data_IF_829042196242
#
_entry.id   IF_829042196242
#
_cell.length_a   1.000
_cell.length_b   1.000
_cell.length_c   1.000
_cell.angle_alpha   90.00
_cell.angle_beta   90.00
_cell.angle_gamma   90.00
#
_symmetry.space_group_name_H-M   'P 1'
#
loop_
_entity.id
_entity.type
_entity.pdbx_description
1 polymer ?
#
# COMPACT_ATOMS: atom_id res chain seq x y z
N UNK A 1 -33.36 -39.05 17.52
CA UNK A 1 -33.37 -38.98 15.86
C UNK A 1 -33.43 -37.37 15.64
N UNK A 2 -34.17 -36.73 16.23
CA UNK A 2 -34.18 -35.28 15.44
C UNK A 2 -32.67 -34.84 15.31
N UNK A 3 -32.31 -34.60 16.68
CA UNK A 3 -31.27 -33.64 17.70
C UNK A 3 -29.83 -33.67 16.39
N UNK A 4 -29.75 -34.85 16.19
CA UNK A 4 -28.71 -34.79 15.66
C UNK A 4 -28.87 -34.33 13.71
N UNK A 5 -30.04 -34.35 13.67
CA UNK A 5 -30.26 -33.72 11.81
C UNK A 5 -30.21 -32.17 12.28
N UNK A 6 -31.12 -31.42 13.17
CA UNK A 6 -30.23 -30.26 13.31
C UNK A 6 -28.52 -29.65 13.72
N UNK A 7 -28.32 -31.16 14.45
CA UNK A 7 -27.17 -30.00 14.53
C UNK A 7 -26.34 -30.33 13.08
N UNK A 8 -26.62 -31.50 12.09
CA UNK A 8 -25.86 -31.19 11.42
C UNK A 8 -26.30 -30.28 10.16
N UNK A 9 -27.32 -29.64 10.09
CA UNK A 9 -28.27 -28.51 9.07
C UNK A 9 -27.47 -27.08 10.20
N UNK A 10 -27.36 -26.94 11.20
CA UNK A 10 -26.17 -25.78 11.55
C UNK A 10 -25.06 -25.80 11.26
N UNK A 11 -24.72 -27.30 11.00
CA UNK A 11 -23.06 -26.87 11.10
C UNK A 11 -22.72 -26.68 8.83
N UNK A 12 -23.82 -26.92 8.71
CA UNK A 12 -23.72 -27.21 6.92
C UNK A 12 -24.10 -25.67 7.15
N UNK A 13 -24.84 -24.80 7.20
CA UNK A 13 -25.06 -23.28 7.21
C UNK A 13 -23.86 -22.79 7.89
N UNK A 14 -23.17 -23.15 8.83
CA UNK A 14 -21.89 -21.85 9.57
C UNK A 14 -20.98 -22.22 8.18
N UNK A 15 -20.86 -23.65 8.02
CA UNK A 15 -19.45 -23.93 7.15
C UNK A 15 -20.04 -23.35 5.21
N UNK A 16 -21.18 -22.68 5.54
CA UNK A 16 -21.53 -22.15 4.12
C UNK A 16 -21.67 -20.56 3.96
N UNK A 17 -21.68 -20.25 5.55
CA UNK A 17 -21.27 -18.68 5.37
C UNK A 17 -20.10 -18.46 5.67
N UNK A 18 -18.87 -19.41 6.30
CA UNK A 18 -17.44 -18.96 6.14
C UNK A 18 -17.11 -18.99 4.64
N UNK A 19 -17.74 -19.94 4.24
CA UNK A 19 -17.58 -20.16 2.55
C UNK A 19 -17.60 -18.79 1.93
N UNK A 20 -18.96 -18.50 2.08
CA UNK A 20 -18.94 -16.74 1.19
C UNK A 20 -18.99 -15.55 1.74
N UNK A 21 -17.79 -16.06 3.08
CA UNK A 21 -17.06 -14.62 3.57
C UNK A 21 -15.48 -14.86 2.66
N UNK A 22 -15.11 -16.04 2.81
CA UNK A 22 -13.98 -16.31 2.00
C UNK A 22 -14.33 -16.25 0.30
N UNK A 23 -15.61 -15.71 0.25
CA UNK A 23 -15.69 -15.75 -1.79
C UNK A 23 -15.90 -14.06 -1.91
N UNK A 24 -16.48 -13.34 -0.35
CA UNK A 24 -16.77 -11.64 -0.85
C UNK A 24 -14.80 -12.06 -0.32
N UNK A 25 -13.59 -12.16 -1.21
CA UNK A 25 -12.33 -11.81 -1.00
C UNK A 25 -12.61 -10.26 -0.41
N UNK A 26 -11.60 -10.43 0.85
CA UNK A 26 -11.28 -8.78 1.07
C UNK A 26 -11.15 -8.14 0.23
N UNK A 27 -12.01 -6.65 -0.36
CA UNK A 27 -12.27 -6.16 -0.86
C UNK A 27 -10.36 -5.36 -1.12
N UNK A 28 -10.14 -5.19 0.14
CA UNK A 28 -8.72 -5.20 0.40
C UNK A 28 -7.59 -5.75 0.12
N UNK A 29 -6.40 -5.18 -0.03
CA UNK A 29 -4.45 -5.76 -0.31
C UNK A 29 -4.77 -6.61 1.35
N UNK A 30 -3.31 -7.10 1.21
CA UNK A 30 -3.33 -7.88 2.62
C UNK A 30 -2.89 -6.91 3.75
N UNK A 31 -3.43 -6.90 5.06
CA UNK A 31 -2.73 -6.53 5.71
C UNK A 31 -2.01 -5.98 6.21
N UNK A 32 -0.58 -6.70 6.07
CA UNK A 32 0.58 -6.88 6.06
C UNK A 32 1.78 -5.93 5.10
N UNK A 33 0.56 -6.18 3.83
CA UNK A 33 1.36 -5.11 2.90
C UNK A 33 0.67 -3.56 2.94
N UNK A 34 -0.71 -3.44 3.80
CA UNK A 34 -1.16 -2.50 3.96
C UNK A 34 0.05 -1.70 5.21
N UNK A 35 -0.28 -2.56 5.83
CA UNK A 35 0.59 -1.64 6.63
C UNK A 35 2.33 -1.24 6.04
N UNK A 36 2.88 -2.02 5.76
CA UNK A 36 3.66 -1.47 5.00
C UNK A 36 3.99 -0.92 4.32
N UNK A 37 2.52 -0.53 3.31
CA UNK A 37 2.49 0.62 2.78
C UNK A 37 2.27 1.98 3.65
N UNK A 38 1.97 1.78 4.36
CA UNK A 38 1.44 3.29 5.07
C UNK A 38 2.94 3.13 5.97
N UNK A 39 3.69 2.84 6.59
CA UNK A 39 5.36 2.93 6.70
C UNK A 39 5.84 3.56 5.95
N UNK A 40 6.18 2.76 4.70
CA UNK A 40 6.28 3.79 3.38
C UNK A 40 6.05 4.83 3.20
N UNK A 41 4.64 5.22 3.73
CA UNK A 41 4.28 6.50 3.22
C UNK A 41 4.90 7.47 4.32
N UNK A 42 4.89 6.61 5.59
CA UNK A 42 5.23 7.67 6.76
C UNK A 42 7.07 8.22 6.70
N UNK A 43 7.77 7.05 5.90
CA UNK A 43 9.38 7.41 5.66
C UNK A 43 9.33 8.53 4.79
N UNK A 44 9.01 8.40 3.18
CA UNK A 44 8.84 9.37 2.20
C UNK A 44 8.20 10.78 2.91
N UNK A 45 7.36 10.92 4.12
CA UNK A 45 6.81 12.31 4.34
C UNK A 45 7.88 13.07 5.42
N UNK A 46 8.42 11.68 6.45
CA UNK A 46 9.58 12.02 7.35
C UNK A 46 10.52 12.70 6.93
N UNK A 47 11.27 12.27 5.24
CA UNK A 47 12.45 12.80 4.82
C UNK A 47 12.14 14.03 3.94
N UNK A 48 10.76 14.36 3.57
CA UNK A 48 10.54 15.64 2.78
C UNK A 48 10.97 16.89 3.49
N UNK A 49 10.98 17.81 2.75
CA UNK A 49 11.44 19.22 3.71
C UNK A 49 10.18 20.06 3.59
N UNK A 50 9.69 19.75 2.68
CA UNK A 50 7.95 20.63 2.74
C UNK A 50 6.95 19.97 3.01
N UNK A 51 5.76 20.04 3.94
CA UNK A 51 4.94 19.55 4.52
C UNK A 51 3.75 19.46 3.00
N UNK A 52 3.66 17.77 3.51
CA UNK A 52 2.47 17.21 2.46
C UNK A 52 1.11 18.00 3.29
N UNK A 53 1.01 18.72 2.94
CA UNK A 53 -0.57 19.56 3.45
C UNK A 53 -1.46 18.62 2.51
N UNK A 54 -2.42 18.43 3.12
CA UNK A 54 -3.13 17.22 2.87
C UNK A 54 -4.71 18.15 2.29
N UNK A 55 -4.48 19.30 2.36
CA UNK A 55 -5.47 20.78 2.04
C UNK A 55 -4.99 21.27 0.95
N UNK A 56 -3.97 21.41 0.15
CA UNK A 56 -3.40 22.06 -0.65
C UNK A 56 -3.61 21.95 -2.40
N UNK A 57 -4.38 22.29 -2.95
CA UNK A 57 -5.19 22.07 -4.33
C UNK A 57 -4.26 22.94 -5.39
N UNK A 58 -3.12 23.06 -4.99
CA UNK A 58 -2.39 24.24 -5.90
C UNK A 58 -1.45 24.33 -6.67
N UNK A 59 -0.57 23.49 -6.57
CA UNK A 59 0.62 22.88 -7.24
C UNK A 59 0.52 21.69 -7.80
N UNK A 60 1.19 21.71 -8.85
CA UNK A 60 1.10 21.11 -10.62
C UNK A 60 0.99 19.48 -9.90
N UNK A 61 0.10 18.69 -10.59
CA UNK A 61 -0.02 17.06 -11.00
C UNK A 61 0.36 15.98 -10.62
N UNK A 62 1.93 16.13 -9.70
CA UNK A 62 2.63 15.39 -9.54
C UNK A 62 2.36 14.86 -7.37
N UNK A 63 1.91 15.97 -7.03
CA UNK A 63 1.28 15.49 -5.37
C UNK A 63 0.65 14.58 -5.09
N UNK A 64 0.08 13.63 -6.02
CA UNK A 64 -1.13 12.42 -5.34
C UNK A 64 -1.00 11.13 -5.19
N UNK A 65 0.77 11.05 -5.18
CA UNK A 65 0.73 9.27 -5.34
C UNK A 65 0.49 9.09 -3.16
N UNK A 66 1.04 9.62 -2.54
CA UNK A 66 0.61 9.41 -1.20
C UNK A 66 -0.12 10.09 -0.34
N UNK A 67 -0.85 10.55 -0.96
CA UNK A 67 -1.81 11.78 -0.47
C UNK A 67 -3.23 10.35 -0.72
N UNK A 68 -2.99 9.60 -1.67
CA UNK A 68 -4.09 8.48 -1.89
C UNK A 68 -4.09 7.35 -1.23
N UNK A 69 -3.18 7.67 -0.06
CA UNK A 69 -3.01 6.02 0.84
C UNK A 69 -3.54 6.64 1.96
N UNK A 70 -4.88 6.65 2.12
CA UNK A 70 -5.72 6.39 3.13
C UNK A 70 -5.53 5.91 4.26
N UNK A 71 -5.25 5.87 5.42
CA UNK A 71 -4.67 4.92 6.69
C UNK A 71 -6.76 5.18 7.18
N UNK A 72 -7.70 5.73 6.98
CA UNK A 72 -9.27 5.65 7.28
C UNK A 72 -10.00 4.61 7.04
N UNK A 73 -9.87 3.55 7.59
CA UNK A 73 -11.03 2.82 7.46
C UNK A 73 -10.90 1.05 7.03
N UNK A 74 -11.39 0.55 7.26
CA UNK A 74 -10.65 -0.85 6.96
C UNK A 74 -12.03 -1.47 5.20
N UNK A 75 -11.40 -0.25 4.74
CA UNK A 75 -12.50 0.03 3.10
C UNK A 75 -11.58 0.43 2.29
N UNK A 76 -10.59 1.05 2.45
CA UNK A 76 -9.68 1.64 1.65
C UNK A 76 -8.60 0.98 1.18
N UNK A 77 -8.94 0.17 0.35
CA UNK A 77 -8.18 -0.83 -0.16
C UNK A 77 -7.41 0.27 -0.98
N UNK A 78 -5.90 -0.90 -0.87
CA UNK A 78 -4.93 -0.17 -1.77
C UNK A 78 -4.71 -0.71 -3.02
N UNK A 79 -5.22 -1.79 -4.01
CA UNK A 79 -5.25 -2.53 -5.00
C UNK A 79 -6.20 -1.30 -5.82
N UNK A 80 -7.50 -1.09 -5.31
CA UNK A 80 -8.13 -0.17 -6.39
C UNK A 80 -8.55 1.73 -6.49
N UNK A 81 -7.18 2.11 -5.38
CA UNK A 81 -7.64 3.83 -5.09
C UNK A 81 -6.03 4.28 -4.83
N UNK A 82 -5.23 3.23 -4.43
CA UNK A 82 -4.28 4.36 -4.09
C UNK A 82 -3.30 4.23 -5.10
N UNK A 83 -3.17 5.50 -5.75
CA UNK A 83 -2.01 5.89 -7.11
C UNK A 83 -0.48 4.96 -6.88
N UNK A 84 -0.29 4.65 -8.11
CA UNK A 84 1.32 3.87 -7.80
C UNK A 84 1.19 2.46 -6.83
N UNK A 85 0.23 1.58 -6.41
CA UNK A 85 -0.02 0.62 -6.21
C UNK A 85 -0.42 -0.45 -7.24
N UNK A 86 -0.45 -1.40 -7.55
CA UNK A 86 -1.11 -2.62 -8.72
C UNK A 86 -0.89 -3.73 -8.01
N UNK A 87 -2.17 -4.57 -8.21
CA UNK A 87 -2.26 -5.29 -7.38
C UNK A 87 -2.63 -6.57 -8.85
N UNK A 88 -2.15 -7.74 -8.14
CA UNK A 88 -2.22 -9.79 -9.04
C UNK A 88 -4.13 -9.28 -8.59
N UNK A 89 -5.16 -9.14 -9.97
CA UNK A 89 -6.28 -9.28 -10.04
C UNK A 89 -6.37 -10.76 -9.70
N UNK A 90 -5.95 -11.99 -9.39
CA UNK A 90 -6.26 -13.11 -9.16
C UNK A 90 -6.09 -13.54 -7.35
N UNK A 91 -4.85 -13.30 -6.91
CA UNK A 91 -4.54 -12.99 -5.54
C UNK A 91 -4.70 -11.89 -4.51
N UNK A 92 -5.11 -11.04 -5.59
CA UNK A 92 -4.92 -9.29 -4.65
C UNK A 92 -4.12 -9.28 -3.82
N UNK A 93 -2.75 -9.77 -3.72
CA UNK A 93 -1.50 -9.25 -3.63
C UNK A 93 -0.73 -7.56 -4.55
N UNK A 94 -0.03 -7.41 -3.61
CA UNK A 94 0.57 -5.97 -4.72
C UNK A 94 1.83 -7.14 -5.64
N UNK A 95 1.92 -6.22 -6.76
CA UNK A 95 2.66 -6.57 -7.52
C UNK A 95 3.64 -5.43 -8.19
N UNK A 96 3.33 -4.19 -8.20
CA UNK A 96 3.95 -3.18 -8.78
C UNK A 96 3.73 -2.18 -7.96
N UNK A 97 4.82 -1.23 -7.53
CA UNK A 97 5.22 -0.17 -6.31
C UNK A 97 5.58 0.49 -7.47
N UNK A 98 4.82 2.27 -7.85
CA UNK A 98 5.25 3.37 -8.39
C UNK A 98 5.88 4.40 -7.28
N UNK A 99 6.99 4.71 -6.72
CA UNK A 99 7.28 5.79 -5.88
C UNK A 99 7.96 6.98 -6.37
N UNK A 100 7.86 7.05 -7.47
CA UNK A 100 8.68 8.15 -8.69
C UNK A 100 8.17 9.60 -7.87
N UNK A 101 8.83 10.18 -7.73
CA UNK A 101 8.82 11.91 -7.56
C UNK A 101 7.97 11.87 -5.98
N UNK A 102 8.42 10.93 -5.29
CA UNK A 102 7.30 11.35 -4.02
C UNK A 102 7.74 12.16 -2.95
N UNK A 103 9.34 12.63 -2.81
CA UNK A 103 10.02 13.31 -1.84
C UNK A 103 10.17 14.47 -2.30
N UNK A 104 9.57 15.47 -1.39
CA UNK A 104 9.21 16.84 -1.91
C UNK A 104 10.46 17.76 -1.02
N UNK A 105 11.30 17.89 -1.84
CA UNK A 105 12.46 19.18 -0.85
C UNK A 105 12.96 20.65 -1.90
N UNK A 106 12.92 21.77 -0.95
CA UNK A 106 13.27 22.66 -0.98
C UNK A 106 14.43 23.25 -1.42
N UNK A 107 15.09 23.30 -2.83
CA UNK A 107 15.98 23.43 -3.42
C UNK A 107 17.17 24.72 -2.69
N UNK A 108 16.73 25.31 -1.05
CA UNK A 108 17.29 25.68 -0.77
C UNK A 108 18.63 25.94 0.41
N UNK A 109 18.76 24.04 0.07
CA UNK A 109 19.46 23.58 1.14
C UNK A 109 20.64 22.20 0.20
N UNK A 110 21.71 22.09 0.77
CA UNK A 110 22.92 21.63 0.47
C UNK A 110 22.29 19.71 0.51
N UNK A 111 22.19 19.30 -1.02
CA UNK A 111 21.59 17.70 -1.14
C UNK A 111 22.26 16.64 -0.49
N UNK A 112 23.82 16.83 0.38
CA UNK A 112 24.75 16.40 0.40
C UNK A 112 24.18 15.62 2.19
N UNK A 113 23.74 16.66 3.11
CA UNK A 113 23.24 16.90 4.51
C UNK A 113 21.71 15.85 4.47
N UNK A 114 21.03 14.90 3.62
CA UNK A 114 19.65 14.68 3.45
C UNK A 114 20.33 13.39 3.13
N UNK A 115 21.22 12.09 3.10
CA UNK A 115 21.29 11.32 2.77
C UNK A 115 20.26 9.78 3.66
N UNK A 116 19.41 10.17 3.64
CA UNK A 116 17.87 9.55 4.35
C UNK A 116 18.41 7.88 3.34
N UNK A 117 18.87 6.78 4.13
CA UNK A 117 18.95 5.28 3.53
C UNK A 117 17.29 5.01 3.69
N UNK A 118 16.86 4.57 2.74
CA UNK A 118 15.63 3.70 2.81
C UNK A 118 16.25 2.07 2.58
N UNK A 119 15.59 1.49 4.05
CA UNK A 119 15.71 0.43 3.98
C UNK A 119 14.90 -0.64 3.31
N UNK A 120 15.48 -1.73 2.65
CA UNK A 120 14.90 -2.32 1.70
C UNK A 120 14.06 -3.64 2.36
N UNK A 121 14.36 -3.30 3.56
CA UNK A 121 13.54 -4.67 4.24
C UNK A 121 11.91 -4.02 4.63
N UNK A 122 11.29 -2.59 4.50
CA UNK A 122 10.37 -2.01 4.15
C UNK A 122 9.80 -2.79 3.57
N UNK A 123 9.83 -3.57 2.17
CA UNK A 123 9.26 -4.32 1.17
C UNK A 123 9.12 -5.66 1.40
N UNK A 124 9.91 -6.36 2.14
CA UNK A 124 9.79 -7.67 2.90
C UNK A 124 7.88 -8.08 2.63
N UNK A 125 7.24 -7.71 3.41
CA UNK A 125 5.75 -7.94 3.10
C UNK A 125 5.05 -8.31 1.99
N UNK A 126 5.47 -7.61 0.87
CA UNK A 126 4.97 -7.36 -0.58
C UNK A 126 5.74 -8.85 -1.37
N UNK A 127 5.39 -9.98 -0.86
CA UNK A 127 5.90 -11.12 -1.88
C UNK A 127 5.26 -11.48 -3.26
N UNK A 128 4.36 -10.82 -3.71
CA UNK A 128 4.38 -10.64 -4.99
C UNK A 128 4.72 -9.52 -5.85
N UNK A 129 5.51 -8.74 -5.38
CA UNK A 129 6.45 -7.79 -5.79
C UNK A 129 7.36 -8.19 -6.97
N UNK A 130 6.87 -7.47 -7.78
CA UNK A 130 7.75 -7.70 -9.36
C UNK A 130 8.20 -6.68 -10.14
N UNK A 131 7.85 -5.34 -9.12
CA UNK A 131 8.61 -4.23 -10.61
C UNK A 131 8.64 -3.26 -8.78
N UNK A 132 9.27 -2.39 -8.81
CA UNK A 132 9.61 -1.10 -7.79
C UNK A 132 10.69 0.12 -8.58
N UNK A 133 9.74 0.82 -8.48
CA UNK A 133 9.81 2.41 -8.77
C UNK A 133 10.07 3.30 -7.92
N UNK A 134 11.71 3.73 -7.62
CA UNK A 134 11.72 4.43 -6.85
C UNK A 134 12.41 5.99 -7.71
N UNK A 135 12.56 5.75 -8.37
CA UNK A 135 12.88 6.29 -9.89
C UNK A 135 12.92 8.44 -9.14
N UNK A 136 13.88 9.16 -9.30
CA UNK A 136 13.38 10.70 -9.28
C UNK A 136 13.18 10.96 -7.36
N UNK A 137 13.64 10.04 -6.96
CA UNK A 137 13.68 10.56 -5.73
C UNK A 137 15.17 10.44 -4.82
N UNK A 138 15.61 11.52 -3.81
CA UNK A 138 17.39 11.85 -3.87
C UNK A 138 18.14 10.38 -3.19
N UNK A 139 18.83 10.50 -4.43
CA UNK A 139 19.84 9.79 -4.33
C UNK A 139 19.49 8.06 -4.21
N UNK A 140 17.98 7.26 -4.62
CA UNK A 140 17.50 6.29 -4.99
C UNK A 140 16.58 5.99 -6.49
N UNK A 141 18.11 6.57 -7.45
CA UNK A 141 17.50 6.17 -8.87
C UNK A 141 17.46 5.03 -8.68
N UNK A 142 16.86 3.70 -8.51
CA UNK A 142 16.76 2.78 -8.55
C UNK A 142 15.19 2.17 -9.16
N UNK A 143 15.33 1.43 -10.28
CA UNK A 143 13.86 0.18 -10.82
C UNK A 143 14.45 -1.01 -10.50
N UNK A 144 14.08 -1.69 -9.67
CA UNK A 144 13.98 -3.49 -9.75
C UNK A 144 12.81 -3.57 -10.13
N UNK A 145 13.77 -4.82 -11.58
CA UNK A 145 12.90 -5.86 -11.49
C UNK A 145 12.75 -7.22 -10.61
N UNK A 146 12.32 -7.42 -10.29
CA UNK A 146 12.22 -8.57 -9.11
C UNK A 146 12.27 -10.05 -9.67
#
# INVERSE_FOLDING_TARGET
MESASFIKLSVMLMIWIIVLNEMHGSKACLETERTALLEIKGFFISISDVGYDDDISDIGHEDEILSSWVGGGRSSDCCDHWKGVKCNPTTRRVMQLSLSHTTKFNYSYDPLDRVSLLNMSLFDPFQELQSLDLSENLKASMRIEV
#
